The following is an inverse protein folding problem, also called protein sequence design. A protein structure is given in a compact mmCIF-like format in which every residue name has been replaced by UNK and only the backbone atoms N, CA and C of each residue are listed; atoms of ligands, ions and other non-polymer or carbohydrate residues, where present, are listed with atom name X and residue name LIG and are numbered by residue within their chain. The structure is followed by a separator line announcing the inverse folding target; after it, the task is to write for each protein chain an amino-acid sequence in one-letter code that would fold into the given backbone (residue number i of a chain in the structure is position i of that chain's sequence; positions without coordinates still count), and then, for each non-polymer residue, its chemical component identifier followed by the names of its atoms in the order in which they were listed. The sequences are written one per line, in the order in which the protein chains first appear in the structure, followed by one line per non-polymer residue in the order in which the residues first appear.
data_IF_425889908343
#
_entry.id   IF_425889908343
#
_cell.length_a   1.000
_cell.length_b   1.000
_cell.length_c   1.000
_cell.angle_alpha   90.00
_cell.angle_beta   90.00
_cell.angle_gamma   90.00
#
_symmetry.space_group_name_H-M   'P 1'
#
loop_
_entity.id
_entity.type
_entity.pdbx_description
1 polymer ?
#
# COMPACT_ATOMS: atom_id res chain seq x y z
N UNK A 1 -13.79 7.45 -23.55
CA UNK A 1 -12.53 6.50 -24.24
C UNK A 1 -13.56 5.15 -24.58
N UNK A 2 -13.05 4.08 -25.06
CA UNK A 2 -13.48 2.74 -25.23
C UNK A 2 -12.91 2.01 -24.52
N UNK A 3 -13.46 0.93 -23.90
CA UNK A 3 -12.85 -0.04 -22.84
C UNK A 3 -11.97 -0.83 -23.86
N UNK A 4 -10.87 -1.32 -22.80
CA UNK A 4 -9.92 -2.22 -23.55
C UNK A 4 -8.29 -1.49 -24.54
N UNK A 5 -8.32 -0.31 -23.83
CA UNK A 5 -7.50 0.87 -24.91
C UNK A 5 -6.10 0.39 -24.07
N UNK A 6 -5.30 -0.16 -24.19
CA UNK A 6 -4.10 -0.10 -23.19
C UNK A 6 -3.75 1.41 -22.46
N UNK A 7 -3.48 2.01 -22.93
CA UNK A 7 -3.23 3.81 -22.63
C UNK A 7 -4.51 4.66 -22.41
N UNK A 8 -5.86 4.14 -21.70
CA UNK A 8 -7.06 5.03 -21.56
C UNK A 8 -7.00 5.34 -20.19
N UNK A 9 -6.46 4.30 -19.17
CA UNK A 9 -6.49 4.53 -18.11
C UNK A 9 -5.52 5.98 -17.66
N UNK A 10 -4.05 5.49 -18.36
CA UNK A 10 -2.77 6.55 -18.53
C UNK A 10 -3.56 8.35 -18.50
N UNK A 11 -4.22 7.76 -20.02
CA UNK A 11 -4.54 9.02 -20.12
C UNK A 11 -5.66 9.83 -19.36
N UNK A 12 -6.81 8.87 -18.78
CA UNK A 12 -7.73 9.23 -18.13
C UNK A 12 -7.21 9.93 -16.88
N UNK A 13 -6.27 9.12 -16.42
CA UNK A 13 -5.20 10.02 -15.18
C UNK A 13 -4.65 11.30 -14.87
N UNK A 14 -4.21 11.37 -16.44
CA UNK A 14 -3.33 12.57 -16.71
C UNK A 14 -4.39 13.83 -17.14
N UNK A 15 -5.65 13.54 -17.48
CA UNK A 15 -6.69 14.38 -17.45
C UNK A 15 -7.46 14.82 -16.37
N UNK A 16 -7.46 14.06 -15.51
CA UNK A 16 -8.42 14.10 -14.51
C UNK A 16 -6.96 14.87 -13.59
N UNK A 17 -5.71 14.75 -13.47
CA UNK A 17 -4.46 15.44 -13.03
C UNK A 17 -4.56 16.79 -13.22
N UNK A 18 -4.80 17.36 -14.71
CA UNK A 18 -4.71 18.78 -15.20
C UNK A 18 -5.98 19.19 -14.75
N UNK A 19 -7.73 18.50 -14.65
CA UNK A 19 -8.45 19.02 -14.55
C UNK A 19 -8.64 19.89 -12.82
N UNK A 20 -8.14 18.68 -11.86
CA UNK A 20 -8.02 19.09 -10.30
C UNK A 20 -6.54 19.67 -9.98
N UNK A 21 -5.43 19.90 -10.71
CA UNK A 21 -4.08 20.46 -10.32
C UNK A 21 -4.25 21.73 -9.10
N UNK A 22 -5.27 22.26 -9.26
CA UNK A 22 -5.33 23.52 -8.46
C UNK A 22 -6.11 22.95 -6.61
N UNK A 23 -5.98 22.07 -6.99
CA UNK A 23 -6.80 21.18 -5.86
C UNK A 23 -6.28 19.96 -5.48
N UNK A 24 -5.15 18.94 -5.95
CA UNK A 24 -4.17 18.04 -5.99
C UNK A 24 -3.43 18.09 -4.16
N UNK A 25 -3.55 17.57 -3.39
CA UNK A 25 -2.88 17.18 -2.34
C UNK A 25 -3.22 18.90 -1.58
N UNK A 26 -4.25 19.13 -1.72
CA UNK A 26 -4.89 20.50 -0.70
C UNK A 26 -5.77 19.58 0.07
N UNK A 27 -6.57 19.05 -0.27
CA UNK A 27 -8.43 18.73 -0.08
C UNK A 27 -8.82 17.61 -1.48
N UNK A 28 -8.13 17.37 -2.52
CA UNK A 28 -8.48 16.78 -3.44
C UNK A 28 -7.38 15.24 -3.57
N UNK A 29 -7.97 14.45 -3.71
CA UNK A 29 -7.03 13.43 -4.20
C UNK A 29 -7.23 12.19 -5.58
N UNK A 30 -6.75 12.38 -6.58
CA UNK A 30 -7.34 11.87 -7.71
C UNK A 30 -6.13 10.68 -8.07
N UNK A 31 -7.33 9.34 -8.06
CA UNK A 31 -6.63 8.04 -8.81
C UNK A 31 -7.37 7.31 -10.12
N UNK A 32 -6.86 7.78 -11.62
CA UNK A 32 -7.96 7.10 -12.10
C UNK A 32 -9.27 7.39 -12.50
N UNK A 33 -10.59 6.84 -11.83
CA UNK A 33 -11.63 7.23 -12.06
C UNK A 33 -11.91 8.20 -10.63
N UNK A 34 -11.32 7.53 -9.71
CA UNK A 34 -11.86 7.75 -7.90
C UNK A 34 -11.04 9.08 -7.78
N UNK A 35 -11.97 9.82 -7.00
CA UNK A 35 -11.67 10.80 -6.40
C UNK A 35 -12.11 10.84 -5.08
N UNK A 36 -11.21 11.18 -4.54
CA UNK A 36 -11.15 11.66 -2.78
C UNK A 36 -11.43 12.93 -2.25
N UNK A 37 -12.05 13.67 -2.09
CA UNK A 37 -12.25 14.79 -1.19
C UNK A 37 -12.19 14.95 0.12
N UNK A 38 -10.92 15.31 0.90
CA UNK A 38 -10.91 15.15 2.18
C UNK A 38 -10.42 16.71 3.07
N UNK A 39 -11.34 16.61 4.09
CA UNK A 39 -11.25 17.88 4.85
C UNK A 39 -11.40 18.22 6.48
N UNK A 40 -11.63 19.06 7.28
CA UNK A 40 -11.80 18.85 8.73
C UNK A 40 -12.77 19.39 9.18
N UNK A 41 -13.92 19.97 8.42
CA UNK A 41 -14.96 20.65 8.93
C UNK A 41 -16.06 20.04 7.76
N UNK A 42 -17.09 20.05 8.01
CA UNK A 42 -18.33 19.50 7.18
C UNK A 42 -18.56 20.78 6.34
N UNK A 43 -18.70 22.19 6.57
CA UNK A 43 -18.63 23.15 6.20
C UNK A 43 -17.87 23.90 5.11
N UNK A 44 -16.58 23.34 5.06
CA UNK A 44 -15.51 23.82 4.15
C UNK A 44 -15.88 22.25 3.42
N UNK A 45 -16.32 21.44 3.70
CA UNK A 45 -16.21 19.92 3.00
C UNK A 45 -17.37 20.78 1.79
N UNK A 46 -18.53 21.26 2.50
CA UNK A 46 -19.68 21.59 1.31
C UNK A 46 -19.33 22.50 0.12
N UNK A 47 -18.43 23.76 0.37
CA UNK A 47 -17.66 24.27 -0.39
C UNK A 47 -16.20 23.46 -1.17
N UNK A 48 -16.23 22.73 -0.96
CA UNK A 48 -14.35 22.32 -1.32
C UNK A 48 -15.34 21.05 -2.71
N UNK A 49 -16.34 20.29 -2.10
CA UNK A 49 -17.55 19.69 -3.07
C UNK A 49 -17.72 20.77 -4.20
N UNK A 50 -18.67 21.71 -4.21
CA UNK A 50 -19.09 22.41 -5.05
C UNK A 50 -18.31 22.96 -5.99
N UNK A 51 -16.84 23.36 -5.45
CA UNK A 51 -15.75 23.54 -6.57
C UNK A 51 -15.89 22.33 -7.29
N UNK A 52 -15.35 21.11 -6.71
CA UNK A 52 -14.92 19.73 -7.64
C UNK A 52 -16.34 19.58 -8.31
N UNK A 53 -17.39 19.92 -8.22
CA UNK A 53 -18.64 19.52 -9.02
C UNK A 53 -18.69 20.19 -10.22
N UNK A 54 -18.06 21.78 -10.04
CA UNK A 54 -18.31 23.00 -10.42
C UNK A 54 -17.28 22.42 -12.06
N UNK A 55 -15.91 21.76 -11.54
CA UNK A 55 -14.48 21.22 -12.38
C UNK A 55 -15.26 20.16 -13.09
N UNK A 56 -15.92 19.47 -12.56
CA UNK A 56 -16.83 18.28 -13.28
C UNK A 56 -17.03 18.82 -14.67
N UNK A 57 -18.47 19.32 -14.25
CA UNK A 57 -18.89 20.28 -14.95
C UNK A 57 -18.28 20.74 -16.11
N UNK A 58 -17.65 21.81 -15.91
CA UNK A 58 -16.81 22.94 -17.17
C UNK A 58 -16.00 22.16 -18.04
N UNK A 59 -15.59 20.77 -17.32
CA UNK A 59 -14.67 19.68 -18.22
C UNK A 59 -15.75 18.45 -19.00
N UNK A 60 -17.38 18.65 -18.94
CA UNK A 60 -17.75 17.60 -19.19
C UNK A 60 -17.86 15.95 -18.68
N UNK A 61 -17.46 16.00 -17.51
CA UNK A 61 -17.24 14.43 -16.47
C UNK A 61 -18.34 14.54 -15.73
N UNK A 62 -19.10 13.17 -15.90
CA UNK A 62 -19.57 12.57 -15.34
C UNK A 62 -19.53 11.98 -14.06
N UNK A 63 -19.65 12.08 -12.70
CA UNK A 63 -20.10 11.00 -11.35
C UNK A 63 -21.27 10.23 -11.30
N UNK A 64 -21.13 8.85 -11.31
CA UNK A 64 -21.90 7.76 -11.02
C UNK A 64 -22.83 7.70 -10.17
N UNK A 65 -23.74 8.97 -9.33
CA UNK A 65 -24.28 8.99 -7.84
C UNK A 65 -24.29 7.57 -7.29
N UNK A 66 -24.42 6.60 -7.57
CA UNK A 66 -24.99 4.60 -7.17
C UNK A 66 -23.41 4.26 -6.67
N UNK A 67 -21.94 5.25 -6.84
CA UNK A 67 -20.95 4.88 -6.32
C UNK A 67 -20.43 6.02 -5.09
N UNK A 68 -20.99 7.12 -5.69
CA UNK A 68 -20.57 8.06 -4.56
C UNK A 68 -20.76 8.07 -3.36
N UNK A 69 -19.86 8.08 -2.37
CA UNK A 69 -19.94 8.51 -0.44
C UNK A 69 -20.05 9.74 -0.19
N UNK A 70 -20.71 10.17 0.25
CA UNK A 70 -20.68 11.69 0.81
C UNK A 70 -20.46 11.82 2.18
N UNK A 71 -19.65 12.77 3.08
CA UNK A 71 -19.59 13.23 3.97
C UNK A 71 -19.57 11.98 4.79
N UNK A 72 -18.44 10.60 5.02
CA UNK A 72 -18.58 9.91 5.88
C UNK A 72 -17.04 10.23 6.29
N UNK A 73 -16.91 9.75 7.73
CA UNK A 73 -16.16 9.36 8.63
C UNK A 73 -14.47 8.90 7.96
N UNK A 74 -15.35 7.65 7.17
CA UNK A 74 -14.53 7.28 7.16
C UNK A 74 -14.86 6.38 5.72
N UNK A 75 -14.25 6.47 4.36
CA UNK A 75 -14.04 6.21 3.43
C UNK A 75 -13.34 4.67 2.76
N UNK A 76 -13.94 3.67 2.02
CA UNK A 76 -12.79 2.53 1.27
C UNK A 76 -12.57 3.68 -0.07
N UNK A 77 -10.73 3.89 -0.15
CA UNK A 77 -10.42 4.30 -1.46
C UNK A 77 -9.21 3.76 -1.39
N UNK A 78 -8.92 3.01 -2.65
CA UNK A 78 -8.00 2.37 -3.40
C UNK A 78 -7.76 0.87 -2.91
N UNK A 79 -9.07 0.15 -2.33
CA UNK A 79 -8.80 -0.67 -1.28
C UNK A 79 -8.31 -0.74 0.21
N UNK A 80 -8.35 0.50 0.33
CA UNK A 80 -8.28 0.72 2.13
C UNK A 80 -8.72 1.56 2.91
N UNK A 81 -9.61 1.21 3.92
CA UNK A 81 -10.08 2.69 4.67
C UNK A 81 -9.57 3.62 5.07
N UNK A 82 -9.79 5.03 4.83
CA UNK A 82 -9.03 5.99 5.34
C UNK A 82 -9.85 6.83 6.30
N UNK A 83 -9.47 7.26 7.35
CA UNK A 83 -10.74 7.92 8.13
C UNK A 83 -9.67 8.38 9.57
N UNK A 84 -10.42 9.12 10.21
CA UNK A 84 -9.69 9.57 11.54
C UNK A 84 -7.96 9.89 11.73
N UNK A 85 -7.87 9.96 11.00
CA UNK A 85 -5.96 9.66 10.88
C UNK A 85 -5.24 8.94 10.57
N UNK A 86 -6.15 8.02 9.98
CA UNK A 86 -5.68 6.79 9.89
C UNK A 86 -5.48 5.70 8.93
N UNK A 87 -4.77 4.88 8.63
CA UNK A 87 -4.68 4.03 7.12
C UNK A 87 -5.05 2.39 7.60
N UNK A 88 -6.01 1.65 7.23
CA UNK A 88 -6.33 0.33 7.19
C UNK A 88 -6.34 -0.50 6.04
N UNK A 89 -5.72 -1.79 5.95
CA UNK A 89 -6.69 -2.16 5.00
C UNK A 89 -8.13 -2.81 4.80
N UNK A 90 -8.48 -2.77 3.52
CA UNK A 90 -10.37 -3.11 3.35
C UNK A 90 -10.42 -4.54 4.06
N UNK A 91 -11.28 -4.96 4.86
CA UNK A 91 -11.92 -5.99 5.68
C UNK A 91 -11.78 -6.99 4.34
N UNK A 92 -12.34 -6.68 3.22
CA UNK A 92 -12.99 -7.67 2.61
C UNK A 92 -11.84 -7.78 1.93
N UNK A 93 -10.99 -7.78 1.62
CA UNK A 93 -9.19 -8.01 1.23
C UNK A 93 -9.12 -8.78 2.43
N UNK A 94 -8.98 -8.48 3.65
CA UNK A 94 -8.45 -8.90 4.66
C UNK A 94 -9.13 -10.31 4.58
N UNK A 95 -9.97 -10.49 4.92
CA UNK A 95 -10.89 -11.58 4.62
C UNK A 95 -10.49 -12.48 3.39
N UNK A 96 -10.25 -12.58 2.57
CA UNK A 96 -9.62 -13.04 1.36
C UNK A 96 -8.46 -13.51 1.75
N UNK A 97 -7.47 -12.52 2.25
CA UNK A 97 -6.48 -13.60 3.01
C UNK A 97 -6.84 -14.22 4.12
N UNK A 98 -7.85 -14.38 4.39
CA UNK A 98 -7.62 -15.07 5.90
C UNK A 98 -8.28 -16.48 4.95
N UNK A 99 -9.12 -16.50 4.71
CA UNK A 99 -9.89 -17.72 3.92
C UNK A 99 -8.95 -18.06 2.58
N UNK A 100 -7.81 -17.76 2.47
CA UNK A 100 -6.89 -18.14 1.62
C UNK A 100 -6.50 -19.78 1.75
N UNK A 101 -6.54 -20.57 0.98
CA UNK A 101 -6.41 -21.64 0.74
C UNK A 101 -4.50 -22.17 0.85
N UNK A 102 -3.79 -22.90 1.12
CA UNK A 102 -2.45 -23.11 0.95
C UNK A 102 -2.25 -23.41 -0.78
N UNK A 103 -1.51 -22.57 -1.43
CA UNK A 103 -1.06 -22.53 -2.39
C UNK A 103 -0.57 -24.16 -3.30
N UNK A 104 -0.98 -24.71 -3.95
CA UNK A 104 -0.89 -26.04 -4.22
C UNK A 104 0.44 -26.11 -5.93
N UNK A 105 0.26 -24.79 -6.17
CA UNK A 105 1.41 -24.08 -6.98
C UNK A 105 2.11 -23.02 -7.30
N UNK A 106 2.97 -22.80 -8.11
CA UNK A 106 3.83 -21.55 -8.55
C UNK A 106 2.56 -20.64 -9.07
N UNK A 107 1.67 -20.37 -9.60
CA UNK A 107 0.76 -19.49 -10.06
C UNK A 107 -0.19 -19.49 -9.05
N UNK A 108 -0.56 -19.93 -8.23
CA UNK A 108 -1.41 -19.57 -6.83
C UNK A 108 -0.92 -18.78 -5.90
N UNK A 109 0.90 -19.46 -5.31
CA UNK A 109 1.60 -18.13 -4.85
C UNK A 109 1.73 -17.30 -5.22
N UNK A 110 2.14 -16.83 -6.75
CA UNK A 110 2.20 -15.45 -7.25
C UNK A 110 0.81 -14.64 -6.82
N UNK A 111 -0.36 -15.16 -7.43
CA UNK A 111 -1.65 -14.54 -6.82
C UNK A 111 -1.63 -14.05 -5.31
N UNK A 112 -1.33 -15.10 -4.56
CA UNK A 112 -1.35 -14.74 -3.03
C UNK A 112 -0.24 -13.67 -2.76
N UNK A 113 1.37 -13.69 -3.43
CA UNK A 113 1.93 -12.84 -3.08
C UNK A 113 1.76 -11.33 -3.60
N UNK A 114 1.26 -10.95 -5.06
CA UNK A 114 0.64 -9.81 -5.42
C UNK A 114 -0.30 -9.29 -4.75
N UNK A 115 -1.44 -9.71 -3.97
CA UNK A 115 -2.26 -9.69 -2.95
C UNK A 115 -1.13 -9.08 -1.13
N UNK A 116 -0.66 -10.32 -0.88
CA UNK A 116 -0.08 -9.80 -0.01
C UNK A 116 1.13 -8.78 0.30
N UNK A 117 1.90 -8.64 -1.38
CA UNK A 117 3.21 -7.37 -1.40
C UNK A 117 2.25 -6.00 -1.33
N UNK A 118 0.72 -5.91 -1.83
CA UNK A 118 -0.37 -4.86 -2.01
C UNK A 118 -0.15 -4.28 -0.53
N UNK A 119 -0.51 -5.17 0.33
CA UNK A 119 -0.54 -4.84 2.15
C UNK A 119 0.83 -4.56 2.38
N UNK A 120 1.88 -5.14 1.95
CA UNK A 120 3.53 -5.15 2.47
C UNK A 120 3.86 -3.87 3.70
N UNK A 121 3.53 -3.06 3.79
CA UNK A 121 3.50 -1.74 4.41
C UNK A 121 3.07 -1.55 5.31
N UNK A 122 1.74 -2.76 5.97
CA UNK A 122 1.74 -2.85 7.31
C UNK A 122 2.27 -4.20 8.19
N UNK A 123 2.92 -4.77 7.39
CA UNK A 123 4.29 -5.98 8.25
C UNK A 123 4.99 -5.69 8.02
N UNK A 124 5.40 -5.74 9.57
CA UNK A 124 6.53 -5.56 9.77
C UNK A 124 8.08 -6.64 9.58
N UNK A 125 8.39 -6.23 8.51
CA UNK A 125 10.16 -7.27 8.25
C UNK A 125 9.25 -8.41 7.42
N UNK A 126 8.04 -8.06 6.77
CA UNK A 126 7.30 -8.59 5.59
C UNK A 126 8.49 -9.54 4.35
N UNK A 127 9.80 -9.36 3.89
CA UNK A 127 10.26 -9.25 3.18
C UNK A 127 11.37 -10.60 3.60
N UNK A 128 11.31 -10.78 5.22
CA UNK A 128 11.75 -11.70 5.60
C UNK A 128 11.04 -12.60 5.96
N UNK A 129 9.86 -12.50 6.38
CA UNK A 129 8.81 -13.78 6.52
C UNK A 129 8.32 -14.23 4.91
N UNK A 130 8.21 -13.18 4.12
CA UNK A 130 8.09 -14.27 2.70
C UNK A 130 8.79 -14.37 2.02
N UNK A 131 10.08 -14.65 2.41
CA UNK A 131 11.48 -15.40 1.62
C UNK A 131 10.92 -16.52 1.31
N UNK A 132 10.21 -17.89 2.13
CA UNK A 132 10.32 -19.00 1.67
C UNK A 132 9.04 -19.09 0.84
N UNK A 133 8.54 -17.97 0.06
CA UNK A 133 7.12 -18.10 -0.45
C UNK A 133 7.99 -17.91 -1.52
N UNK A 134 8.92 -16.75 -1.97
CA UNK A 134 9.28 -15.68 -2.79
C UNK A 134 10.27 -16.59 -3.86
N UNK A 135 10.86 -17.93 -2.80
CA UNK A 135 12.49 -18.39 -3.00
C UNK A 135 11.09 -19.62 -4.37
N UNK A 136 10.06 -20.04 -4.15
CA UNK A 136 9.62 -20.80 -4.97
C UNK A 136 9.25 -19.76 -6.17
N UNK A 137 9.14 -18.71 -6.24
CA UNK A 137 9.09 -18.09 -7.74
C UNK A 137 10.23 -18.08 -8.63
N UNK A 138 11.31 -18.76 -7.70
CA UNK A 138 12.09 -18.16 -8.64
C UNK A 138 12.32 -19.44 -9.93
N UNK A 139 13.11 -19.33 -10.93
CA UNK A 139 13.26 -19.51 -12.33
C UNK A 139 14.51 -21.24 -11.95
N UNK A 140 13.96 -22.33 -12.59
CA UNK A 140 14.78 -23.30 -12.14
C UNK A 140 14.36 -24.31 -11.08
N UNK A 141 13.90 -23.82 -9.98
CA UNK A 141 13.34 -24.32 -8.66
C UNK A 141 12.35 -25.03 -8.97
N UNK A 142 12.10 -26.59 -8.63
CA UNK A 142 11.45 -27.47 -8.23
C UNK A 142 10.37 -27.18 -7.39
N UNK A 143 9.22 -26.99 -8.00
CA UNK A 143 8.34 -26.89 -6.90
C UNK A 143 8.41 -27.74 -5.30
N UNK A 144 8.06 -27.81 -4.26
CA UNK A 144 8.14 -28.04 -3.48
C UNK A 144 7.50 -27.32 -1.81
N UNK A 145 6.40 -27.44 -1.90
CA UNK A 145 5.66 -27.03 -0.52
C UNK A 145 6.06 -27.65 0.59
N UNK A 146 6.86 -27.16 1.52
CA UNK A 146 7.25 -28.12 2.73
C UNK A 146 6.55 -27.12 4.13
N UNK A 147 7.11 -27.94 5.15
CA UNK A 147 6.64 -26.87 6.30
C UNK A 147 6.88 -25.33 6.59
N UNK A 148 8.52 -25.02 5.98
CA UNK A 148 8.88 -23.84 6.01
C UNK A 148 8.38 -22.71 5.30
N UNK A 149 7.08 -23.70 3.63
CA UNK A 149 6.60 -22.82 3.24
C UNK A 149 5.40 -22.44 4.02
N UNK A 150 4.25 -23.76 4.22
CA UNK A 150 3.53 -23.97 5.18
C UNK A 150 3.47 -22.32 6.51
N UNK A 151 4.61 -22.55 7.29
CA UNK A 151 4.80 -21.69 8.33
C UNK A 151 4.71 -20.21 7.96
N UNK A 152 5.64 -19.87 6.91
CA UNK A 152 5.69 -18.62 6.19
C UNK A 152 4.53 -18.26 5.77
N UNK A 153 3.49 -18.68 4.77
CA UNK A 153 2.43 -18.27 4.67
C UNK A 153 1.13 -18.26 5.91
N UNK A 154 1.36 -19.39 6.59
CA UNK A 154 0.15 -18.93 7.73
C UNK A 154 0.41 -17.58 8.62
N UNK A 155 2.00 -17.74 8.69
CA UNK A 155 2.76 -15.94 9.75
C UNK A 155 2.22 -15.28 8.54
N UNK A 156 2.48 -14.99 7.34
CA UNK A 156 1.92 -14.07 6.52
C UNK A 156 0.58 -13.80 6.88
N UNK A 157 -0.67 -14.85 6.84
CA UNK A 157 -1.53 -14.57 6.50
C UNK A 157 -2.02 -14.04 8.24
N UNK A 158 -1.66 -14.18 8.96
CA UNK A 158 -1.81 -13.87 10.74
C UNK A 158 -1.37 -12.56 10.95
N UNK A 159 -0.01 -11.78 10.08
CA UNK A 159 0.17 -10.73 10.41
C UNK A 159 -0.44 -9.86 9.30
N UNK A 160 -1.09 -9.74 8.17
CA UNK A 160 -1.73 -9.58 7.45
C UNK A 160 -3.25 -8.89 8.12
N UNK A 161 -3.97 -9.71 8.69
CA UNK A 161 -5.38 -10.20 9.34
C UNK A 161 -5.26 -8.99 10.64
N UNK A 162 -4.06 -9.59 11.48
CA UNK A 162 -3.69 -8.64 12.53
C UNK A 162 -3.68 -7.26 12.63
N UNK A 163 -4.55 -6.32 12.84
CA UNK A 163 -4.77 -5.20 12.73
C UNK A 163 -3.54 -4.28 12.95
N UNK A 164 -1.99 -4.09 12.28
CA UNK A 164 -1.84 -2.63 12.92
C UNK A 164 -2.52 -1.38 11.78
N UNK A 165 -2.71 -0.73 12.40
CA UNK A 165 -3.36 0.47 12.28
C UNK A 165 -2.15 1.61 12.11
N UNK A 166 -2.08 1.97 10.69
CA UNK A 166 -0.83 3.13 10.13
C UNK A 166 -1.51 4.56 10.24
N UNK A 167 -0.42 5.18 10.76
CA UNK A 167 -1.13 6.69 11.12
C UNK A 167 -0.86 7.30 9.85
N UNK A 168 -1.51 8.22 9.00
CA UNK A 168 -1.77 9.35 8.05
C UNK A 168 -0.20 9.97 8.18
N UNK A 169 0.19 10.15 7.23
CA UNK A 169 1.73 11.03 7.48
C UNK A 169 1.07 12.48 7.91
N UNK A 170 2.12 13.03 8.50
CA UNK A 170 1.57 14.61 9.03
C UNK A 170 3.43 15.33 8.76
N UNK A 171 2.90 15.79 7.36
CA UNK A 171 4.45 16.47 6.79
C UNK A 171 4.58 17.56 7.79
N UNK A 172 3.89 18.21 8.34
CA UNK A 172 4.02 19.43 9.45
C UNK A 172 4.76 18.97 10.89
N UNK A 173 5.02 17.34 10.92
CA UNK A 173 5.75 17.02 11.98
C UNK A 173 6.84 16.06 11.54
N UNK A 174 8.03 16.05 12.18
CA UNK A 174 9.62 15.27 11.95
C UNK A 174 9.45 13.95 11.67
N UNK A 175 9.94 13.39 10.90
CA UNK A 175 9.58 11.64 10.60
C UNK A 175 10.73 11.20 11.51
N UNK A 176 10.77 10.17 12.04
CA UNK A 176 11.50 9.07 13.37
C UNK A 176 11.82 7.67 12.05
N UNK A 177 12.97 7.17 11.38
CA UNK A 177 13.52 5.93 10.76
C UNK A 177 14.18 5.06 11.77
N UNK A 178 13.29 4.08 12.22
CA UNK A 178 14.64 3.20 12.69
C UNK A 178 14.69 1.92 12.12
N UNK A 179 15.64 1.42 11.89
CA UNK A 179 16.28 0.70 10.95
C UNK A 179 16.87 -0.76 11.72
N UNK A 180 16.93 -1.62 10.85
CA UNK A 180 17.43 -3.16 11.66
C UNK A 180 18.15 -3.56 10.53
N UNK A 181 19.20 -4.65 10.59
CA UNK A 181 20.10 -5.11 9.70
C UNK A 181 20.23 -6.78 9.96
N UNK A 182 19.71 -7.80 8.91
CA UNK A 182 20.45 -8.50 9.42
C UNK A 182 20.70 -9.40 8.28
N UNK A 183 21.78 -11.08 8.40
CA UNK A 183 22.44 -11.17 7.17
C UNK A 183 21.73 -11.77 6.26
N UNK A 184 20.12 -12.00 6.29
CA UNK A 184 19.74 -12.04 5.09
C UNK A 184 18.79 -10.81 4.86
N UNK A 185 18.18 -10.05 5.87
CA UNK A 185 17.61 -9.04 5.30
C UNK A 185 17.52 -7.86 6.25
N UNK A 186 17.18 -6.73 5.59
CA UNK A 186 16.70 -5.32 6.15
C UNK A 186 15.74 -4.54 6.12
N UNK A 187 15.66 -4.03 7.38
CA UNK A 187 13.88 -3.57 7.56
C UNK A 187 13.85 -2.12 8.33
N UNK A 188 12.60 -1.74 8.12
CA UNK A 188 12.69 -0.56 9.05
C UNK A 188 11.51 -0.05 9.19
N UNK A 189 11.00 0.77 9.82
CA UNK A 189 10.09 1.53 10.42
C UNK A 189 9.70 3.13 10.07
N UNK A 190 9.28 3.67 9.68
CA UNK A 190 8.75 4.73 9.04
C UNK A 190 7.66 5.80 10.65
N UNK A 191 8.09 6.22 11.48
CA UNK A 191 7.08 6.54 12.46
C UNK A 191 7.32 8.18 12.67
N UNK A 192 6.23 9.06 13.40
CA UNK A 192 5.83 9.98 13.91
C UNK A 192 5.25 10.10 15.30
N UNK A 193 6.10 10.42 16.54
CA UNK A 193 5.37 10.71 17.98
C UNK A 193 5.09 9.20 18.56
N UNK A 194 6.00 8.35 17.72
CA UNK A 194 5.81 6.97 18.48
C UNK A 194 4.72 5.77 17.85
N UNK A 195 4.35 6.27 16.39
CA UNK A 195 3.16 5.71 16.18
C UNK A 195 3.81 5.63 14.32
N UNK A 196 3.68 4.05 14.20
CA UNK A 196 3.95 3.72 12.92
C UNK A 196 3.43 4.30 11.55
N UNK A 197 4.10 4.82 10.52
CA UNK A 197 3.42 5.28 9.26
C UNK A 197 3.65 4.21 8.21
N UNK A 198 4.62 3.66 8.17
CA UNK A 198 5.09 2.27 7.17
C UNK A 198 6.39 1.43 7.69
N UNK A 199 5.93 0.68 7.07
CA UNK A 199 6.90 -0.61 7.29
C UNK A 199 7.54 -0.41 6.33
N UNK A 200 8.94 -0.89 5.79
CA UNK A 200 10.05 -1.24 4.89
C UNK A 200 10.54 -2.34 4.89
N UNK A 201 10.78 -3.25 4.11
CA UNK A 201 11.54 -4.32 4.03
C UNK A 201 12.49 -5.30 2.98
N UNK A 202 13.48 -5.48 2.89
CA UNK A 202 14.02 -6.00 1.54
C UNK A 202 15.47 -6.87 2.08
N UNK A 203 15.17 -7.98 1.07
CA UNK A 203 16.20 -9.10 1.43
C UNK A 203 17.46 -8.90 0.42
N UNK A 204 18.60 -9.27 1.38
CA UNK A 204 19.74 -8.93 0.58
C UNK A 204 19.91 -9.34 -0.44
N UNK A 205 20.97 -9.08 -1.51
CA UNK A 205 21.38 -9.83 -2.79
C UNK A 205 22.41 -10.76 -2.26
N UNK A 206 22.57 -11.50 -3.08
CA UNK A 206 24.45 -12.53 -2.75
C UNK A 206 25.33 -11.56 -2.17
N UNK A 207 25.71 -10.35 -3.19
CA UNK A 207 26.73 -9.33 -2.78
C UNK A 207 26.65 -8.57 -0.95
N UNK A 208 25.60 -8.50 -1.53
CA UNK A 208 25.55 -7.40 0.63
C UNK A 208 25.27 -8.08 1.83
N UNK A 209 24.98 -9.68 1.14
CA UNK A 209 25.06 -10.66 2.35
C UNK A 209 26.10 -11.10 2.66
N UNK A 210 27.42 -10.52 1.95
CA UNK A 210 28.82 -10.55 2.30
C UNK A 210 29.19 -9.23 2.93
N UNK A 211 28.68 -8.41 2.96
CA UNK A 211 28.70 -7.48 3.78
C UNK A 211 29.46 -7.67 5.58
N UNK A 212 30.35 -6.25 6.27
CA UNK A 212 30.16 -6.64 7.30
C UNK A 212 28.83 -5.57 8.10
N UNK A 213 28.83 -6.09 9.07
CA UNK A 213 27.24 -5.50 9.98
C UNK A 213 27.05 -4.05 9.68
N UNK A 214 28.81 -3.37 9.83
CA UNK A 214 28.17 -1.87 9.75
C UNK A 214 27.94 -1.33 8.51
N UNK A 215 27.85 -2.57 7.05
CA UNK A 215 27.54 -1.85 5.69
C UNK A 215 26.42 -2.17 5.61
N UNK A 216 25.57 -3.22 6.40
CA UNK A 216 24.26 -3.99 6.68
C UNK A 216 23.41 -2.76 6.90
N UNK A 217 23.83 -2.33 8.36
CA UNK A 217 22.82 -1.39 9.08
C UNK A 217 22.68 -0.28 8.20
N UNK A 218 24.19 0.69 7.03
CA UNK A 218 24.34 1.51 6.50
C UNK A 218 23.24 1.36 5.18
N UNK A 219 23.19 -0.08 4.76
CA UNK A 219 22.22 -0.03 3.77
C UNK A 219 20.72 -0.16 3.75
N UNK A 220 20.92 -0.99 5.32
CA UNK A 220 18.97 -0.36 5.52
C UNK A 220 18.79 1.43 5.86
N UNK A 221 19.73 1.77 6.04
CA UNK A 221 19.42 3.38 6.99
C UNK A 221 19.29 3.85 4.89
N UNK A 222 19.82 3.90 3.91
CA UNK A 222 19.80 4.07 2.88
C UNK A 222 18.93 3.82 1.98
N UNK A 223 18.53 2.50 2.22
CA UNK A 223 17.75 2.01 1.64
C UNK A 223 15.66 2.09 2.31
N UNK A 224 16.10 2.52 3.39
CA UNK A 224 14.48 3.18 4.01
C UNK A 224 14.53 4.76 3.31
N UNK A 225 15.67 5.31 3.56
CA UNK A 225 15.27 6.79 3.21
C UNK A 225 15.02 7.00 1.60
N UNK A 226 15.36 6.12 0.69
CA UNK A 226 14.82 6.15 -0.89
C UNK A 226 13.62 5.55 -0.90
N UNK A 227 12.81 4.29 -0.73
CA UNK A 227 11.46 3.75 -0.27
C UNK A 227 10.60 4.61 -0.23
#
# INVERSE_FOLDING_TARGET
MSFGLCNAPATFCTLMNDVFRPLLDKSVVVYLDDILVYIKTLEDHKVHLAEVFERLREHDLYVKKEKCQFAQEEVNFLGHIVGKGLIKPDPQKLKAIEDWEPPSNVHEVRQFMGLATYYRRFVQGFSKLATPLTDLLKKGRKWRWMEKQQQAFELLKQKLTSQPVLALPNYGKPFEVQTDASDYAIGGVLMQEGHPVAYESRKLNDRERNYPVHEKEMTAIVHCLRS
#
